data_IF_119962693277
#
_entry.id   IF_119962693277
#
_cell.length_a   1.000
_cell.length_b   1.000
_cell.length_c   1.000
_cell.angle_alpha   90.00
_cell.angle_beta   90.00
_cell.angle_gamma   90.00
#
_symmetry.space_group_name_H-M   'P 1'
#
loop_
_entity.id
_entity.type
_entity.pdbx_description
1 polymer ?
#
# COMPACT_ATOMS: atom_id res chain seq x y z
N UNK A 1 25.89 -14.18 14.13
CA UNK A 1 24.65 -13.70 13.29
C UNK A 1 24.79 -12.17 13.02
N UNK A 2 25.15 -12.17 11.68
CA UNK A 2 25.28 -11.02 11.48
C UNK A 2 23.99 -10.26 10.53
N UNK A 3 23.35 -11.19 10.41
CA UNK A 3 21.86 -10.61 9.69
C UNK A 3 20.66 -10.41 9.90
N UNK A 4 20.80 -10.40 11.93
CA UNK A 4 19.89 -10.33 12.54
C UNK A 4 19.86 -8.62 13.01
N UNK A 5 21.24 -8.45 13.05
CA UNK A 5 21.62 -7.44 13.75
C UNK A 5 21.55 -6.30 12.19
N UNK A 6 21.68 -6.67 11.18
CA UNK A 6 21.04 -5.68 10.48
C UNK A 6 19.89 -5.53 9.53
N UNK A 7 19.06 -6.62 10.15
CA UNK A 7 17.33 -6.54 10.25
C UNK A 7 17.18 -5.92 11.14
N UNK A 8 17.35 -5.35 12.17
CA UNK A 8 17.63 -4.59 13.33
C UNK A 8 17.30 -2.89 13.06
N UNK A 9 18.40 -3.44 11.86
CA UNK A 9 18.69 -1.51 11.93
C UNK A 9 17.71 -1.12 10.56
N UNK A 10 16.69 -1.48 10.17
CA UNK A 10 15.69 -1.28 9.75
C UNK A 10 14.65 -0.89 10.69
N UNK A 11 14.66 0.51 10.98
CA UNK A 11 13.41 1.08 11.28
C UNK A 11 12.31 1.64 10.55
N UNK A 12 11.72 0.54 10.17
CA UNK A 12 10.11 -0.18 9.83
C UNK A 12 9.00 0.10 10.82
N UNK A 13 7.97 1.21 10.60
CA UNK A 13 6.88 0.58 11.15
C UNK A 13 5.90 -0.38 11.24
N UNK A 14 6.41 -1.02 9.76
CA UNK A 14 5.66 -2.45 9.36
C UNK A 14 6.70 -3.32 8.53
N UNK A 15 7.16 -4.09 9.58
CA UNK A 15 8.34 -4.68 8.85
C UNK A 15 7.56 -6.33 8.24
N UNK A 16 8.00 -6.10 6.95
CA UNK A 16 7.87 -7.04 6.07
C UNK A 16 9.01 -8.19 5.96
N UNK A 17 9.27 -9.12 6.88
CA UNK A 17 10.72 -9.95 6.49
C UNK A 17 10.88 -10.69 5.73
N UNK A 18 10.14 -11.28 4.85
CA UNK A 18 10.25 -11.82 3.59
C UNK A 18 11.37 -11.06 2.78
N UNK A 19 10.32 -10.05 2.43
CA UNK A 19 10.98 -8.41 1.38
C UNK A 19 12.65 -8.21 2.03
N UNK A 20 12.77 -8.16 3.13
CA UNK A 20 13.66 -7.39 3.60
C UNK A 20 15.11 -8.19 3.27
N UNK A 21 14.64 -9.76 3.85
CA UNK A 21 15.40 -11.01 3.78
C UNK A 21 16.02 -11.12 2.27
N UNK A 22 14.84 -10.74 1.10
CA UNK A 22 15.55 -10.62 0.02
C UNK A 22 16.19 -9.74 -0.62
N UNK A 23 16.45 -8.63 0.16
CA UNK A 23 17.17 -7.43 -0.50
C UNK A 23 18.62 -7.86 0.15
N UNK A 24 18.89 -8.52 1.77
CA UNK A 24 19.99 -8.74 1.94
C UNK A 24 20.84 -9.73 1.93
N UNK A 25 19.74 -10.86 1.43
CA UNK A 25 21.01 -11.72 0.96
C UNK A 25 20.04 -12.70 -0.14
N UNK A 26 20.81 -13.31 -1.13
CA UNK A 26 20.12 -14.08 -1.91
C UNK A 26 20.98 -16.14 -1.77
N UNK A 27 21.36 -16.24 -0.70
CA UNK A 27 21.48 -17.17 -0.62
C UNK A 27 20.58 -18.00 0.54
N UNK A 28 19.56 -18.57 0.04
CA UNK A 28 18.42 -18.92 0.67
C UNK A 28 18.05 -20.34 0.49
N UNK A 29 17.84 -21.21 1.39
CA UNK A 29 17.52 -22.63 1.14
C UNK A 29 16.27 -22.95 1.58
N UNK A 30 15.51 -23.79 1.31
CA UNK A 30 14.21 -24.26 1.16
C UNK A 30 14.01 -25.43 2.25
N UNK A 31 13.48 -25.29 3.52
CA UNK A 31 13.59 -26.92 4.01
C UNK A 31 12.02 -27.61 4.61
N UNK A 32 11.74 -28.67 3.73
CA UNK A 32 10.74 -29.14 4.28
C UNK A 32 10.53 -29.16 5.80
N UNK A 33 9.53 -29.08 6.26
CA UNK A 33 8.88 -28.93 7.75
C UNK A 33 7.73 -29.92 7.74
N UNK A 34 7.38 -30.94 8.48
CA UNK A 34 6.01 -31.78 8.68
C UNK A 34 5.55 -30.68 9.48
N UNK A 35 4.07 -30.48 8.96
CA UNK A 35 3.01 -29.32 9.68
C UNK A 35 2.40 -30.62 10.22
N UNK A 36 1.90 -30.87 11.59
CA UNK A 36 0.89 -31.24 12.39
C UNK A 36 -0.65 -30.46 11.73
N UNK A 37 -1.73 -31.74 11.69
CA UNK A 37 -3.03 -31.39 11.50
C UNK A 37 -3.39 -30.43 13.06
N UNK A 38 -4.15 -29.15 12.50
CA UNK A 38 -4.57 -27.95 13.40
C UNK A 38 -5.71 -28.86 14.43
N UNK A 39 -5.30 -28.82 15.64
CA UNK A 39 -6.42 -28.96 16.61
C UNK A 39 -7.43 -28.56 17.22
N UNK A 40 -7.42 -27.15 16.82
CA UNK A 40 -8.50 -25.92 17.14
C UNK A 40 -8.32 -25.10 15.95
N UNK A 41 -9.54 -24.19 15.85
CA UNK A 41 -9.85 -23.21 14.98
C UNK A 41 -9.77 -23.66 13.12
N UNK A 42 -11.03 -22.68 12.81
CA UNK A 42 -11.15 -22.33 11.25
C UNK A 42 -9.78 -21.93 10.85
N UNK A 43 -9.99 -22.43 9.34
CA UNK A 43 -8.54 -21.95 8.23
C UNK A 43 -9.42 -19.80 8.19
N UNK A 44 -7.97 -19.13 8.82
CA UNK A 44 -8.23 -17.96 8.79
C UNK A 44 -7.97 -17.10 7.62
N UNK A 45 -7.99 -18.46 6.45
CA UNK A 45 -7.46 -17.59 5.15
C UNK A 45 -8.59 -18.07 4.12
N UNK A 46 -9.39 -17.06 4.38
CA UNK A 46 -10.56 -17.18 3.35
C UNK A 46 -10.39 -16.14 1.93
N UNK A 47 -10.67 -16.73 1.05
CA UNK A 47 -10.30 -16.34 -0.45
C UNK A 47 -10.50 -15.01 -0.60
N UNK A 48 -11.32 -14.19 -0.07
CA UNK A 48 -11.41 -12.08 0.56
C UNK A 48 -10.46 -12.11 0.59
N UNK A 49 -10.14 -12.72 1.95
CA UNK A 49 -8.67 -11.84 2.77
C UNK A 49 -7.43 -12.34 2.22
N UNK A 50 -7.60 -13.66 1.31
CA UNK A 50 -6.42 -13.33 0.68
C UNK A 50 -6.18 -12.54 -0.80
N UNK A 51 -7.20 -12.54 -1.25
CA UNK A 51 -7.49 -11.47 -2.58
C UNK A 51 -7.06 -9.97 -2.03
N UNK A 52 -7.79 -9.33 -0.78
CA UNK A 52 -7.38 -8.17 0.23
C UNK A 52 -5.60 -8.04 0.50
N UNK A 53 -5.32 -9.23 0.85
CA UNK A 53 -3.81 -9.17 0.93
C UNK A 53 -3.12 -9.08 -0.03
N UNK A 54 -3.04 -9.63 -1.23
CA UNK A 54 -2.77 -9.49 -2.40
C UNK A 54 -2.48 -8.35 -3.22
N UNK A 55 -3.74 -7.83 -3.19
CA UNK A 55 -4.07 -6.13 -3.22
C UNK A 55 -2.99 -5.18 -2.44
N UNK A 56 -3.55 -5.35 -1.24
CA UNK A 56 -2.11 -4.48 -0.22
C UNK A 56 -1.11 -5.00 -0.46
N UNK A 57 -0.27 -5.97 -0.70
CA UNK A 57 0.78 -6.24 -1.05
C UNK A 57 1.33 -5.60 -2.34
N UNK A 58 0.67 -5.68 -3.34
CA UNK A 58 0.97 -5.01 -4.82
C UNK A 58 0.74 -3.77 -4.81
N UNK A 59 -0.04 -2.79 -3.77
CA UNK A 59 -0.09 -1.73 -4.31
C UNK A 59 0.93 -1.32 -3.11
N UNK A 60 1.21 -1.10 -2.20
CA UNK A 60 2.57 -1.65 -0.77
C UNK A 60 3.87 -1.33 -2.09
N UNK A 61 4.34 -2.42 -2.71
CA UNK A 61 5.72 -2.80 -3.41
C UNK A 61 5.37 -2.30 -4.85
N UNK A 62 4.21 -1.69 -5.34
CA UNK A 62 4.45 -1.28 -6.61
C UNK A 62 4.76 -0.06 -6.52
N UNK A 63 4.79 0.97 -7.48
CA UNK A 63 4.41 2.25 -8.15
C UNK A 63 3.30 2.21 -9.71
N UNK A 64 3.20 0.84 -9.94
CA UNK A 64 2.37 0.66 -11.20
C UNK A 64 0.63 1.25 -11.12
N UNK A 65 0.06 1.31 -9.88
CA UNK A 65 -1.28 1.74 -9.95
C UNK A 65 -0.80 3.29 -9.91
N UNK A 66 -0.13 4.06 -9.50
CA UNK A 66 -0.22 5.51 -9.88
C UNK A 66 0.55 5.83 -11.24
N UNK A 67 1.35 5.39 -11.93
CA UNK A 67 2.33 5.12 -13.24
C UNK A 67 0.34 4.94 -13.83
N UNK A 68 -0.04 4.22 -13.66
CA UNK A 68 -1.19 3.84 -14.45
C UNK A 68 -2.45 4.97 -14.45
N UNK A 69 -2.58 5.16 -13.57
CA UNK A 69 -3.74 6.87 -13.36
C UNK A 69 -2.74 7.62 -14.02
N UNK A 70 -1.60 8.05 -13.93
CA UNK A 70 -0.96 9.09 -14.65
C UNK A 70 -1.19 8.95 -15.87
N UNK A 71 -0.86 7.61 -16.88
CA UNK A 71 -0.90 7.60 -18.07
C UNK A 71 -2.21 6.93 -18.65
N UNK A 72 -2.97 6.65 -17.77
CA UNK A 72 -4.39 7.05 -18.30
C UNK A 72 -5.29 8.57 -18.41
N UNK A 73 -4.50 9.38 -17.56
CA UNK A 73 -4.99 10.83 -17.60
C UNK A 73 -4.11 11.18 -18.59
N UNK A 74 -3.35 10.88 -18.79
CA UNK A 74 -2.25 11.68 -20.21
C UNK A 74 -2.78 11.40 -21.29
N UNK A 75 -3.33 10.04 -21.29
CA UNK A 75 -4.11 9.57 -22.56
C UNK A 75 -5.46 10.63 -22.54
N UNK A 76 -6.09 10.47 -21.50
CA UNK A 76 -7.64 11.15 -21.75
C UNK A 76 -7.37 12.72 -22.07
N UNK A 77 -6.41 13.04 -21.06
CA UNK A 77 -6.17 14.62 -21.70
C UNK A 77 -5.92 15.13 -23.38
N UNK A 78 -4.86 14.30 -23.91
CA UNK A 78 -4.35 14.16 -25.31
C UNK A 78 -5.76 13.95 -25.97
N UNK A 79 -6.79 12.63 -25.93
CA UNK A 79 -8.29 12.98 -26.57
C UNK A 79 -9.18 14.08 -26.03
N UNK A 80 -8.98 14.37 -25.20
CA UNK A 80 -9.88 15.64 -24.90
C UNK A 80 -9.44 16.93 -25.24
N UNK A 81 -8.33 17.16 -25.85
CA UNK A 81 -7.30 17.91 -26.49
C UNK A 81 -7.98 17.86 -28.13
N UNK A 82 -7.73 16.84 -28.61
CA UNK A 82 -7.79 16.40 -30.21
C UNK A 82 -9.52 16.38 -30.29
N UNK A 83 -10.63 16.53 -29.22
CA UNK A 83 -11.92 16.40 -29.64
C UNK A 83 -11.85 17.77 -29.54
N UNK A 84 -12.09 18.66 -28.08
CA UNK A 84 -11.66 19.93 -28.05
C UNK A 84 -11.15 20.77 -29.73
N UNK A 85 -10.31 20.57 -30.48
CA UNK A 85 -9.61 21.08 -31.76
C UNK A 85 -10.85 20.14 -32.42
N UNK A 86 -11.58 19.42 -32.88
CA UNK A 86 -12.33 18.97 -33.90
C UNK A 86 -13.33 19.99 -33.73
N UNK A 87 -13.73 19.85 -32.47
CA UNK A 87 -15.25 21.00 -31.99
C UNK A 87 -15.16 22.61 -32.37
N UNK A 88 -13.64 23.34 -32.32
CA UNK A 88 -13.50 24.68 -32.06
C UNK A 88 -13.10 24.41 -33.86
N UNK A 89 -12.72 24.21 -34.69
CA UNK A 89 -12.77 24.05 -35.98
C UNK A 89 -14.44 23.55 -36.67
N UNK A 90 -15.10 22.54 -36.44
CA UNK A 90 -16.38 22.93 -36.72
C UNK A 90 -17.36 24.13 -36.08
N UNK A 91 -16.75 24.62 -35.33
CA UNK A 91 -17.43 25.88 -34.86
C UNK A 91 -16.99 27.45 -36.05
N UNK A 92 -15.92 26.92 -36.20
CA UNK A 92 -15.30 28.34 -36.85
C UNK A 92 -15.69 28.46 -38.65
N UNK A 93 -16.37 26.79 -38.96
CA UNK A 93 -16.28 26.05 -39.93
C UNK A 93 -18.04 26.57 -40.44
N UNK A 94 -18.74 27.13 -39.44
CA UNK A 94 -20.19 26.86 -39.47
C UNK A 94 -20.95 26.03 -39.18
N UNK A 95 -20.30 24.74 -39.02
CA UNK A 95 -21.10 23.46 -39.24
C UNK A 95 -21.81 23.24 -38.02
N UNK A 96 -21.77 23.82 -36.94
CA UNK A 96 -22.23 23.48 -35.28
C UNK A 96 -23.02 24.34 -35.12
N UNK A 97 -24.10 25.15 -35.10
CA UNK A 97 -24.69 25.84 -34.84
C UNK A 97 -25.58 25.84 -33.45
N UNK A 98 -25.13 24.98 -32.73
CA UNK A 98 -26.48 24.44 -31.64
C UNK A 98 -25.79 24.33 -30.21
N UNK A 99 -26.39 24.58 -29.38
CA UNK A 99 -25.92 24.41 -28.23
C UNK A 99 -25.22 23.21 -27.42
N UNK A 100 -24.20 22.90 -27.08
CA UNK A 100 -23.30 22.35 -27.21
C UNK A 100 -22.97 21.85 -25.30
N UNK A 101 -23.73 22.33 -24.55
CA UNK A 101 -24.36 22.27 -23.54
C UNK A 101 -23.95 20.70 -22.81
N UNK A 102 -25.28 19.88 -23.57
CA UNK A 102 -24.72 18.47 -23.21
C UNK A 102 -23.31 17.80 -23.43
N UNK A 103 -23.19 17.73 -24.17
CA UNK A 103 -21.46 17.54 -24.61
C UNK A 103 -20.29 18.12 -23.59
N UNK A 104 -20.47 19.30 -23.70
CA UNK A 104 -20.01 20.10 -22.91
C UNK A 104 -19.51 19.24 -21.34
N UNK A 105 -21.14 18.89 -20.72
CA UNK A 105 -21.37 18.96 -19.45
C UNK A 105 -20.98 17.70 -19.07
N UNK A 106 -21.18 16.55 -20.33
CA UNK A 106 -20.80 15.21 -20.45
C UNK A 106 -19.01 15.31 -20.00
N UNK A 107 -18.26 16.27 -21.01
CA UNK A 107 -16.84 16.04 -20.64
C UNK A 107 -16.33 16.69 -19.67
N UNK A 108 -17.09 17.37 -18.68
CA UNK A 108 -16.80 18.70 -17.73
C UNK A 108 -17.12 16.90 -16.59
N UNK A 109 -18.24 16.40 -16.55
CA UNK A 109 -18.42 15.43 -15.27
C UNK A 109 -17.51 14.70 -15.53
N UNK A 110 -17.37 13.98 -16.85
CA UNK A 110 -16.12 13.19 -16.74
C UNK A 110 -14.80 12.80 -16.67
N UNK A 111 -14.24 14.43 -17.17
CA UNK A 111 -12.54 14.86 -16.59
C UNK A 111 -13.10 15.23 -14.38
N UNK A 112 -13.96 15.34 -14.26
CA UNK A 112 -13.83 15.61 -13.11
C UNK A 112 -14.03 14.66 -12.02
N UNK A 113 -14.66 13.30 -12.94
CA UNK A 113 -14.96 11.72 -12.25
C UNK A 113 -13.06 11.12 -12.24
N UNK A 114 -12.76 11.62 -13.52
CA UNK A 114 -11.51 11.04 -13.70
C UNK A 114 -10.14 11.49 -12.69
N UNK A 115 -10.03 13.07 -12.67
CA UNK A 115 -9.76 13.69 -11.58
C UNK A 115 -9.72 13.36 -9.97
N UNK A 116 -10.98 12.84 -9.50
CA UNK A 116 -11.30 12.44 -8.63
C UNK A 116 -10.43 11.50 -8.07
N UNK A 117 -11.14 10.19 -9.07
CA UNK A 117 -10.12 9.00 -9.12
C UNK A 117 -8.45 9.31 -9.17
N UNK A 118 -7.85 9.98 -10.03
CA UNK A 118 -6.06 10.50 -9.34
C UNK A 118 -5.99 10.69 -8.13
N UNK A 119 -7.07 11.72 -7.53
CA UNK A 119 -7.11 12.04 -6.32
C UNK A 119 -6.45 10.81 -4.78
N UNK A 120 -8.15 10.04 -5.13
CA UNK A 120 -8.02 9.23 -4.27
C UNK A 120 -6.84 8.04 -4.66
N UNK A 121 -6.59 7.45 -5.97
CA UNK A 121 -5.12 7.19 -5.69
C UNK A 121 -3.87 7.78 -5.15
N UNK A 122 -3.76 9.22 -5.69
CA UNK A 122 -2.67 10.20 -4.81
C UNK A 122 -3.09 9.74 -3.46
N UNK A 123 -3.79 10.08 -3.03
CA UNK A 123 -4.47 10.64 -1.17
C UNK A 123 -3.89 9.22 -0.76
N UNK A 124 -4.13 8.06 -1.15
CA UNK A 124 -3.90 6.58 -0.43
C UNK A 124 -2.62 6.22 -0.70
N UNK A 125 -1.51 6.91 -1.75
CA UNK A 125 0.24 7.44 -1.45
C UNK A 125 0.65 7.66 -0.41
N UNK A 126 0.01 8.85 -0.73
CA UNK A 126 0.38 10.09 0.46
C UNK A 126 0.03 10.13 1.98
N UNK A 127 -1.17 9.01 2.06
CA UNK A 127 -1.87 8.32 3.40
C UNK A 127 -0.23 6.92 4.07
N UNK A 128 0.09 6.42 3.29
CA UNK A 128 1.20 5.44 3.25
C UNK A 128 2.75 6.09 3.29
N UNK A 129 2.99 7.29 2.75
CA UNK A 129 3.73 7.81 2.82
C UNK A 129 3.80 8.49 4.30
N UNK A 130 3.16 9.50 4.53
CA UNK A 130 2.63 10.05 5.69
C UNK A 130 2.75 9.11 7.40
N UNK A 131 2.38 7.76 6.85
CA UNK A 131 2.57 6.33 7.86
C UNK A 131 3.81 5.33 7.97
N UNK A 132 4.62 6.28 7.05
CA UNK A 132 5.84 5.88 6.86
C UNK A 132 6.74 7.17 7.33
N UNK A 133 6.79 8.47 7.48
CA UNK A 133 7.20 9.43 7.65
C UNK A 133 7.05 9.96 9.32
N UNK A 134 5.65 9.52 9.98
CA UNK A 134 5.36 9.88 11.10
C UNK A 134 5.83 7.74 12.23
N UNK A 135 7.24 8.25 12.23
CA UNK A 135 7.98 7.40 13.30
C UNK A 135 6.82 6.52 14.84
N UNK A 136 5.80 6.29 13.95
CA UNK A 136 5.19 6.08 15.21
C UNK A 136 5.66 4.36 15.93
N UNK A 137 5.96 4.67 17.75
CA UNK A 137 6.42 3.32 18.00
C UNK A 137 5.07 1.79 17.42
N UNK A 138 5.70 0.74 17.18
CA UNK A 138 5.42 -0.18 16.66
C UNK A 138 4.28 -1.00 17.89
N UNK A 139 5.01 -0.46 18.92
CA UNK A 139 4.76 -1.55 20.13
C UNK A 139 4.79 -0.01 21.35
N UNK A 140 4.15 0.05 22.22
CA UNK A 140 4.31 0.33 23.55
C UNK A 140 4.32 -0.66 24.58
N UNK A 141 5.12 -0.98 25.70
CA UNK A 141 5.64 -1.41 26.56
C UNK A 141 5.00 -1.21 27.69
N UNK A 142 4.05 -1.92 28.13
CA UNK A 142 2.97 -1.18 29.52
C UNK A 142 3.87 -1.75 30.94
N UNK A 143 4.62 -2.74 30.63
CA UNK A 143 5.64 -3.57 32.14
C UNK A 143 6.53 -4.85 31.82
N UNK A 144 7.56 -4.88 32.47
CA UNK A 144 8.67 -6.07 32.49
C UNK A 144 8.29 -6.95 33.57
N UNK A 145 7.94 -8.47 32.93
CA UNK A 145 7.88 -9.57 34.51
C UNK A 145 9.04 -9.58 35.22
N UNK A 146 10.23 -9.24 34.63
CA UNK A 146 11.72 -10.17 35.31
C UNK A 146 11.93 -9.53 36.70
N UNK A 147 11.47 -8.10 37.27
CA UNK A 147 12.09 -8.49 38.75
C UNK A 147 11.13 -9.32 39.85
N UNK A 148 10.61 -9.98 39.39
CA UNK A 148 9.92 -10.92 40.23
C UNK A 148 10.50 -12.16 41.34
N UNK A 149 11.52 -12.41 40.92
CA UNK A 149 12.22 -13.60 41.72
C UNK A 149 13.87 -13.47 41.89
N UNK A 150 14.45 -12.12 41.99
CA UNK A 150 15.39 -11.68 42.47
C UNK A 150 15.51 -11.55 44.16
N UNK A 151 14.27 -11.19 44.27
CA UNK A 151 14.04 -10.78 45.85
C UNK A 151 13.79 -12.02 46.81
N UNK A 152 13.03 -13.25 46.16
CA UNK A 152 12.99 -14.22 46.87
C UNK A 152 14.18 -15.11 47.37
N UNK A 153 15.33 -15.09 46.39
CA UNK A 153 16.52 -15.76 46.50
C UNK A 153 17.73 -15.10 47.86
N UNK A 154 17.44 -14.46 48.52
CA UNK A 154 18.55 -13.58 49.54
C UNK A 154 17.96 -14.18 50.75
N UNK A 155 16.60 -14.41 50.76
CA UNK A 155 15.58 -14.73 52.12
C UNK A 155 15.75 -15.74 52.64
N UNK A 156 16.37 -16.38 51.58
CA UNK A 156 16.34 -18.58 51.86
C UNK A 156 17.96 -18.81 51.64
N UNK A 157 18.68 -17.96 52.33
CA UNK A 157 20.17 -18.70 52.89
C UNK A 157 20.24 -19.10 54.59
N UNK A 158 19.79 -19.82 55.27
CA UNK A 158 20.06 -20.26 56.47
C UNK A 158 21.12 -20.45 57.04
N UNK A 159 20.77 -20.75 58.56
CA UNK A 159 20.56 -21.85 59.31
C UNK A 159 19.21 -21.03 60.42
#
# INVERSE_FOLDING_TARGET
APLAHQLVAFKLNKPYIDGMLSWMTSSVATVEVPHGERQHGDSTYTLRKLISHAVNIFVTFSHLPLRVASYGGAALALASFAYMMFVVFGYFSGRITNPGYTSLMSVILFACGVQLLILGVLGEYVGRLMGAAYRKPVYLVEGRTTDARSSSRLQHHDP
#
